data_IF_320326089540
#
_entry.id   IF_320326089540
#
_cell.length_a   1.000
_cell.length_b   1.000
_cell.length_c   1.000
_cell.angle_alpha   90.00
_cell.angle_beta   90.00
_cell.angle_gamma   90.00
#
_symmetry.space_group_name_H-M   'P 1'
#
loop_
_entity.id
_entity.type
_entity.pdbx_description
1 polymer ?
#
# COMPACT_ATOMS: atom_id res chain seq x y z
N UNK A 1 1.14 -8.04 -1.02
CA UNK A 1 1.97 -9.18 -0.28
C UNK A 1 1.36 -9.22 1.06
N UNK A 2 0.71 -10.43 1.02
CA UNK A 2 -0.05 -10.82 1.86
C UNK A 2 1.21 -11.83 3.29
N UNK A 3 1.50 -10.82 4.01
CA UNK A 3 2.30 -11.55 4.85
C UNK A 3 1.02 -12.52 5.87
N UNK A 4 1.70 -13.65 5.94
CA UNK A 4 0.50 -14.78 6.72
C UNK A 4 2.21 -14.69 8.00
N UNK A 5 1.52 -14.43 9.24
CA UNK A 5 1.90 -14.87 10.53
C UNK A 5 1.43 -16.18 10.68
N UNK A 6 2.44 -16.81 10.67
CA UNK A 6 1.99 -18.64 11.01
C UNK A 6 2.22 -18.56 12.97
N UNK A 7 2.74 -17.48 13.32
CA UNK A 7 3.11 -17.77 15.18
C UNK A 7 1.63 -18.26 15.48
N UNK A 8 1.37 -18.68 16.88
CA UNK A 8 0.53 -19.10 17.33
C UNK A 8 0.24 -18.04 18.41
N UNK A 9 -1.07 -17.69 18.23
CA UNK A 9 -1.82 -16.71 18.63
C UNK A 9 -2.40 -16.42 20.03
N UNK A 10 -1.38 -16.42 21.28
CA UNK A 10 -2.28 -16.10 22.38
C UNK A 10 -3.30 -15.26 22.76
N UNK A 11 -4.67 -15.72 22.85
CA UNK A 11 -5.58 -15.02 22.86
C UNK A 11 -5.95 -13.17 22.56
N UNK A 12 -6.06 -13.07 21.38
CA UNK A 12 -6.19 -12.14 20.23
C UNK A 12 -6.33 -10.55 21.07
N UNK A 13 -5.55 -10.80 22.14
CA UNK A 13 -5.23 -9.27 22.38
C UNK A 13 -3.77 -8.29 22.07
N UNK A 14 -3.40 -8.88 20.74
CA UNK A 14 -2.15 -8.27 20.72
C UNK A 14 -2.18 -7.99 18.57
N UNK A 15 -3.00 -7.77 18.52
CA UNK A 15 -3.71 -7.50 16.68
C UNK A 15 -2.73 -6.07 16.60
N UNK A 16 -2.50 -5.12 17.50
CA UNK A 16 -1.47 -3.52 17.04
C UNK A 16 -0.02 -4.45 16.73
N UNK A 17 0.16 -5.72 18.06
CA UNK A 17 1.51 -5.37 18.14
C UNK A 17 1.81 -6.21 16.80
N UNK A 18 1.04 -7.34 16.26
CA UNK A 18 0.97 -8.14 15.45
C UNK A 18 1.12 -7.02 13.58
N UNK A 19 0.40 -5.91 13.88
CA UNK A 19 0.50 -5.24 12.55
C UNK A 19 1.75 -4.38 12.89
N UNK A 20 2.41 -4.19 13.89
CA UNK A 20 3.50 -3.51 14.42
C UNK A 20 4.49 -4.13 13.31
N UNK A 21 4.54 -5.91 13.77
CA UNK A 21 5.87 -6.66 13.25
C UNK A 21 5.83 -6.74 12.17
N UNK A 22 4.16 -6.72 11.24
CA UNK A 22 4.25 -7.16 9.73
C UNK A 22 4.66 -5.98 9.18
N UNK A 23 4.46 -4.86 9.80
CA UNK A 23 4.99 -3.83 9.04
C UNK A 23 6.37 -3.47 8.82
N UNK A 24 7.05 -4.12 9.72
CA UNK A 24 8.47 -3.87 10.21
C UNK A 24 9.30 -5.39 9.34
N UNK A 25 7.93 -6.04 9.23
CA UNK A 25 8.91 -7.20 8.67
C UNK A 25 8.31 -6.75 6.81
N UNK A 26 7.82 -6.03 7.04
CA UNK A 26 7.95 -5.50 5.54
C UNK A 26 8.71 -4.93 4.58
N UNK A 27 8.57 -3.83 5.72
CA UNK A 27 9.88 -2.59 5.52
C UNK A 27 11.47 -3.31 5.36
N UNK A 28 12.17 -4.50 6.01
CA UNK A 28 13.00 -5.09 6.03
C UNK A 28 12.64 -5.98 4.88
N UNK A 29 12.17 -6.43 4.36
CA UNK A 29 12.04 -7.29 3.43
C UNK A 29 12.36 -6.11 2.32
N UNK A 30 11.46 -5.13 2.00
CA UNK A 30 11.88 -4.19 1.02
C UNK A 30 13.25 -4.11 1.16
N UNK A 31 14.18 -3.56 2.54
CA UNK A 31 15.25 -2.80 2.10
C UNK A 31 15.84 -3.65 1.76
N UNK A 32 15.85 -5.10 2.32
CA UNK A 32 16.66 -6.43 1.31
C UNK A 32 16.49 -6.50 0.27
N UNK A 33 15.48 -6.43 -0.52
CA UNK A 33 15.25 -6.30 -1.83
C UNK A 33 16.08 -5.54 -2.51
N UNK A 34 15.66 -3.92 -1.89
CA UNK A 34 16.89 -3.20 -2.77
C UNK A 34 18.05 -3.17 -2.79
N UNK A 35 18.90 -4.12 -1.50
CA UNK A 35 20.15 -4.03 -0.94
C UNK A 35 20.11 -5.21 -2.11
N UNK A 36 19.92 -6.40 -2.64
CA UNK A 36 20.19 -7.32 -3.51
C UNK A 36 20.18 -6.42 -4.43
N UNK A 37 19.76 -5.68 -5.04
CA UNK A 37 19.56 -5.10 -6.43
C UNK A 37 20.94 -4.27 -6.84
N UNK A 38 21.19 -3.56 -5.79
CA UNK A 38 22.19 -2.37 -5.63
C UNK A 38 23.39 -3.66 -5.85
N UNK A 39 23.37 -4.36 -5.46
CA UNK A 39 24.78 -5.42 -5.58
C UNK A 39 24.95 -5.99 -6.17
N UNK A 40 23.93 -5.85 -7.24
CA UNK A 40 24.26 -6.60 -8.91
C UNK A 40 24.00 -8.35 -9.28
N UNK A 41 23.64 -8.82 -7.56
CA UNK A 41 23.40 -9.93 -7.94
C UNK A 41 21.58 -10.78 -8.51
N UNK A 42 21.93 -10.29 -9.58
CA UNK A 42 20.37 -10.46 -10.51
C UNK A 42 20.27 -11.72 -11.52
N UNK A 43 21.56 -12.46 -11.41
CA UNK A 43 21.80 -13.80 -12.53
C UNK A 43 21.72 -14.48 -11.43
N UNK A 44 22.18 -14.59 -9.84
CA UNK A 44 22.54 -15.64 -9.18
C UNK A 44 20.86 -15.80 -8.70
N UNK A 45 20.85 -15.07 -8.17
CA UNK A 45 19.47 -15.20 -7.49
C UNK A 45 18.02 -15.35 -8.18
N UNK A 46 18.08 -15.65 -9.30
CA UNK A 46 16.64 -15.84 -10.59
C UNK A 46 16.50 -17.19 -10.36
N UNK A 47 17.30 -17.97 -9.90
CA UNK A 47 16.45 -19.21 -9.86
C UNK A 47 16.10 -19.90 -7.89
N UNK A 48 16.02 -19.11 -7.38
CA UNK A 48 15.72 -18.76 -5.63
C UNK A 48 15.30 -17.62 -4.95
N UNK A 49 14.71 -17.04 -6.13
CA UNK A 49 13.89 -15.32 -5.12
C UNK A 49 13.96 -14.99 -3.94
N UNK A 50 15.02 -16.02 -3.24
CA UNK A 50 14.91 -15.70 -2.06
C UNK A 50 15.84 -14.32 -1.49
N UNK A 51 14.76 -13.91 -0.39
CA UNK A 51 15.78 -12.21 0.56
C UNK A 51 15.74 -12.89 1.80
N UNK A 52 17.05 -12.59 2.49
CA UNK A 52 17.62 -13.01 3.59
C UNK A 52 17.36 -11.60 4.82
N UNK A 53 16.59 -11.88 5.80
CA UNK A 53 16.38 -10.57 6.55
C UNK A 53 17.20 -11.23 7.67
N UNK A 54 17.67 -10.18 8.70
CA UNK A 54 18.43 -10.48 10.14
C UNK A 54 17.40 -10.30 10.83
N UNK A 55 17.17 -11.79 11.90
CA UNK A 55 16.51 -12.15 13.04
C UNK A 55 16.17 -11.00 13.79
N UNK A 56 17.31 -9.68 14.14
CA UNK A 56 17.23 -8.64 15.27
C UNK A 56 15.96 -7.99 14.49
N UNK A 57 15.49 -7.62 13.31
CA UNK A 57 14.48 -6.83 12.75
C UNK A 57 13.16 -7.62 13.05
N UNK A 58 13.21 -8.65 13.10
CA UNK A 58 11.57 -9.12 13.51
C UNK A 58 11.18 -9.56 15.28
N UNK A 59 12.59 -9.18 15.99
CA UNK A 59 12.39 -9.40 17.33
C UNK A 59 11.73 -8.93 18.03
N UNK A 60 10.78 -9.45 18.47
CA UNK A 60 9.48 -8.78 19.59
C UNK A 60 10.16 -8.13 20.93
N UNK A 61 10.44 -7.05 21.10
CA UNK A 61 10.58 -6.94 22.67
C UNK A 61 9.41 -7.62 23.71
N UNK A 62 9.89 -8.56 24.56
CA UNK A 62 9.34 -9.44 25.72
C UNK A 62 9.60 -8.84 27.36
N UNK A 63 8.20 -8.06 27.58
CA UNK A 63 8.57 -7.72 28.91
C UNK A 63 8.42 -9.37 30.10
N UNK A 64 9.52 -9.45 30.53
CA UNK A 64 9.78 -10.36 31.22
C UNK A 64 9.27 -9.70 33.25
N UNK A 65 8.90 -10.48 34.02
CA UNK A 65 9.24 -9.86 35.39
C UNK A 65 10.30 -10.88 35.87
N UNK A 66 11.49 -10.25 35.81
CA UNK A 66 12.88 -10.73 36.80
C UNK A 66 11.92 -11.04 38.12
N UNK A 67 12.90 -11.71 38.67
CA UNK A 67 12.41 -11.93 40.20
C UNK A 67 13.16 -11.98 41.09
N UNK A 68 14.37 -11.26 40.35
CA UNK A 68 15.66 -11.21 41.39
C UNK A 68 16.03 -9.24 42.32
N UNK A 69 15.08 -8.62 40.98
CA UNK A 69 15.70 -7.33 41.34
C UNK A 69 14.32 -6.58 41.67
N UNK A 70 14.56 -5.16 42.29
CA UNK A 70 13.28 -4.76 43.12
C UNK A 70 13.36 -4.86 44.61
N UNK A 71 12.21 -4.27 44.82
CA UNK A 71 11.81 -4.26 46.20
C UNK A 71 10.46 -4.60 46.18
N UNK A 72 10.44 -6.02 46.99
CA UNK A 72 8.89 -6.62 46.88
C UNK A 72 8.79 -7.01 48.17
N UNK A 73 7.62 -6.87 48.66
CA UNK A 73 6.38 -7.36 49.61
C UNK A 73 5.95 -9.03 49.16
N UNK A 74 6.14 -10.03 49.79
CA UNK A 74 5.86 -11.19 49.49
C UNK A 74 5.55 -12.13 50.98
N UNK A 75 4.32 -12.27 50.99
CA UNK A 75 4.30 -13.32 52.34
C UNK A 75 4.37 -14.81 52.34
N UNK A 76 5.77 -15.56 52.76
CA UNK A 76 5.91 -16.73 53.27
C UNK A 76 5.05 -17.32 53.85
N UNK A 77 3.92 -18.26 54.01
CA UNK A 77 2.97 -18.90 54.78
C UNK A 77 4.38 -19.58 55.44
N UNK A 78 4.10 -20.10 57.03
CA UNK A 78 4.89 -21.08 57.52
C UNK A 78 5.59 -20.26 58.14
N UNK A 79 5.67 -19.25 58.81
CA UNK A 79 7.11 -18.44 59.35
C UNK A 79 6.59 -18.40 60.84
N UNK A 80 7.57 -19.00 61.71
CA UNK A 80 7.41 -19.39 63.05
C UNK A 80 8.45 -18.58 63.88
N UNK A 81 9.66 -17.99 63.61
CA UNK A 81 10.70 -18.01 63.72
C UNK A 81 10.97 -16.14 63.31
N UNK A 82 10.50 -15.52 62.88
CA UNK A 82 11.21 -14.34 62.62
C UNK A 82 10.03 -13.24 62.23
N UNK A 83 10.33 -11.78 62.92
CA UNK A 83 9.75 -10.74 63.19
C UNK A 83 9.89 -9.65 62.34
N UNK A 84 9.60 -8.62 62.04
CA UNK A 84 9.29 -7.60 61.28
C UNK A 84 10.59 -6.70 61.59
N UNK A 85 11.07 -6.58 60.39
CA UNK A 85 12.62 -6.11 60.96
C UNK A 85 13.53 -7.16 60.15
N UNK A 86 13.86 -8.65 60.64
CA UNK A 86 15.15 -9.45 60.57
C UNK A 86 15.27 -9.38 58.41
N UNK A 87 16.41 -9.60 59.05
CA UNK A 87 17.35 -9.51 57.95
C UNK A 87 17.26 -10.85 57.33
N UNK A 88 16.77 -11.73 56.37
CA UNK A 88 17.10 -12.66 55.75
C UNK A 88 18.67 -13.02 55.11
N UNK A 89 19.19 -13.97 55.35
CA UNK A 89 20.58 -14.27 54.15
C UNK A 89 19.99 -14.77 52.64
N UNK A 90 20.09 -13.99 51.45
CA UNK A 90 19.48 -14.22 49.96
C UNK A 90 19.91 -15.75 49.82
N UNK A 91 19.02 -16.98 49.59
CA UNK A 91 19.60 -18.24 49.61
C UNK A 91 20.59 -18.05 48.15
N UNK A 92 21.08 -18.50 48.02
CA UNK A 92 22.29 -18.93 46.88
C UNK A 92 21.51 -19.09 46.13
N UNK A 93 21.30 -18.23 44.92
CA UNK A 93 20.27 -18.59 43.42
C UNK A 93 20.77 -20.40 43.14
N UNK A 94 19.87 -20.98 42.95
CA UNK A 94 19.76 -22.04 42.13
C UNK A 94 19.87 -22.14 40.55
N UNK A 95 21.11 -21.92 40.28
CA UNK A 95 21.27 -21.78 38.93
C UNK A 95 20.48 -22.89 37.96
N UNK A 96 19.30 -22.24 37.63
CA UNK A 96 18.85 -22.69 36.40
C UNK A 96 19.82 -23.12 35.26
N UNK A 97 20.51 -24.09 34.65
CA UNK A 97 21.15 -24.63 33.56
C UNK A 97 20.45 -23.92 32.30
N UNK A 98 20.32 -22.45 32.11
CA UNK A 98 20.41 -21.64 30.74
C UNK A 98 21.44 -21.69 30.16
N UNK A 99 22.07 -22.52 29.41
CA UNK A 99 22.94 -22.98 28.34
C UNK A 99 22.93 -21.40 27.31
N UNK A 100 23.80 -20.68 26.90
CA UNK A 100 24.22 -19.98 26.40
C UNK A 100 25.30 -18.36 27.19
N UNK A 101 26.20 -18.99 27.29
CA UNK A 101 27.25 -18.40 26.99
C UNK A 101 28.25 -18.40 25.72
N UNK A 102 27.51 -17.52 24.61
CA UNK A 102 27.81 -16.88 24.03
C UNK A 102 28.47 -15.15 23.51
N UNK A 103 29.48 -15.71 23.24
CA UNK A 103 30.79 -14.42 23.00
C UNK A 103 29.91 -13.64 21.96
N UNK A 104 29.49 -12.08 22.19
CA UNK A 104 29.12 -11.35 21.24
C UNK A 104 30.73 -11.15 20.07
N UNK A 105 30.76 -12.23 19.44
CA UNK A 105 31.54 -12.07 18.04
C UNK A 105 31.18 -10.69 17.42
N UNK A 106 31.43 -9.86 16.87
CA UNK A 106 30.65 -8.91 15.45
C UNK A 106 31.31 -9.46 14.25
N UNK A 107 30.74 -10.64 14.21
CA UNK A 107 30.90 -11.32 13.31
C UNK A 107 29.35 -12.12 13.50
N UNK A 108 28.44 -11.78 14.09
CA UNK A 108 26.91 -12.48 14.46
C UNK A 108 27.04 -13.76 13.18
N UNK A 109 27.07 -14.84 13.12
CA UNK A 109 26.38 -15.79 12.13
C UNK A 109 25.33 -16.60 13.24
N UNK A 110 24.64 -16.04 13.91
CA UNK A 110 23.94 -16.11 14.57
C UNK A 110 22.46 -16.99 13.39
N UNK A 111 22.42 -18.25 13.89
CA UNK A 111 21.23 -19.08 13.25
C UNK A 111 19.78 -18.58 12.38
N UNK A 112 19.28 -17.49 12.86
CA UNK A 112 18.16 -16.93 12.77
C UNK A 112 17.68 -16.21 11.68
N UNK A 113 18.45 -16.02 10.40
CA UNK A 113 17.86 -15.26 9.18
C UNK A 113 16.86 -15.91 8.88
N UNK A 114 15.90 -14.83 8.57
CA UNK A 114 14.82 -15.65 7.78
C UNK A 114 15.17 -15.49 5.93
N UNK A 115 14.92 -16.43 5.39
CA UNK A 115 15.15 -16.47 4.56
C UNK A 115 13.66 -16.62 3.32
N UNK A 116 12.98 -15.43 3.23
CA UNK A 116 11.74 -15.33 2.16
C UNK A 116 11.70 -15.90 0.99
N UNK A 117 11.19 -16.72 0.40
CA UNK A 117 10.66 -17.21 -1.15
C UNK A 117 9.58 -16.45 -1.51
N UNK A 118 10.23 -15.59 -2.68
CA UNK A 118 9.22 -14.53 -2.94
C UNK A 118 8.94 -14.99 -4.53
N UNK A 119 7.57 -14.64 -5.28
CA UNK A 119 7.28 -14.79 -6.49
C UNK A 119 8.19 -13.39 -7.20
N UNK A 120 8.43 -13.77 -8.60
CA UNK A 120 9.18 -12.89 -9.53
C UNK A 120 8.10 -11.28 -9.26
N UNK A 121 6.83 -11.50 -9.26
CA UNK A 121 5.73 -10.89 -9.15
C UNK A 121 6.16 -9.85 -7.39
N UNK A 122 6.00 -10.34 -6.35
CA UNK A 122 5.81 -9.97 -5.71
C UNK A 122 7.34 -9.18 -4.93
N UNK A 123 8.24 -9.57 -6.04
CA UNK A 123 9.89 -8.80 -5.55
C UNK A 123 9.12 -7.53 -6.96
N UNK A 124 8.85 -7.64 -7.77
CA UNK A 124 8.98 -6.47 -8.51
C UNK A 124 7.72 -5.22 -8.00
N UNK A 125 6.43 -5.97 -7.45
CA UNK A 125 5.53 -5.20 -6.55
C UNK A 125 6.61 -4.32 -5.42
N UNK A 126 7.51 -5.37 -4.31
CA UNK A 126 8.36 -4.92 -3.67
C UNK A 126 8.98 -3.40 -3.43
N UNK A 127 9.62 -3.90 -5.32
CA UNK A 127 10.92 -2.65 -5.62
C UNK A 127 10.38 -2.02 -6.44
N UNK A 128 9.17 -1.12 -6.77
CA UNK A 128 8.27 -0.40 -7.25
C UNK A 128 7.38 0.03 -6.47
N UNK A 129 7.06 -0.38 -4.88
CA UNK A 129 6.18 0.39 -3.83
C UNK A 129 6.55 1.72 -3.92
N UNK A 130 7.84 2.33 -3.83
CA UNK A 130 8.05 3.59 -3.49
C UNK A 130 8.31 4.03 -4.65
N UNK A 131 8.60 4.37 -5.85
CA UNK A 131 7.98 4.87 -7.23
C UNK A 131 6.60 5.41 -7.27
N UNK A 132 6.49 6.55 -7.62
CA UNK A 132 5.32 6.93 -8.50
C UNK A 132 5.77 8.55 -9.59
N UNK A 133 4.94 8.35 -10.60
CA UNK A 133 5.09 9.45 -11.48
C UNK A 133 5.25 10.61 -10.44
N UNK A 134 5.87 11.65 -10.82
CA UNK A 134 5.86 12.92 -10.32
C UNK A 134 4.41 13.54 -10.59
N UNK A 135 3.89 14.43 -9.77
CA UNK A 135 2.79 15.87 -9.50
C UNK A 135 1.51 15.00 -10.65
N UNK A 136 1.33 13.96 -10.77
CA UNK A 136 0.03 13.00 -10.97
C UNK A 136 -1.09 13.99 -10.84
N UNK A 137 -1.66 14.68 -11.88
CA UNK A 137 -2.91 15.70 -11.92
C UNK A 137 -4.46 14.87 -11.94
N UNK A 138 -4.99 14.60 -10.84
CA UNK A 138 -6.30 13.96 -11.74
C UNK A 138 -7.24 15.22 -12.69
N UNK A 139 -6.57 14.96 -13.55
CA UNK A 139 -7.06 15.91 -15.09
C UNK A 139 -8.85 15.48 -15.14
N UNK A 140 -9.51 16.23 -14.81
CA UNK A 140 -11.12 16.10 -15.49
C UNK A 140 -11.94 14.50 -15.46
N UNK A 141 -13.36 14.36 -15.18
CA UNK A 141 -14.02 13.60 -15.25
C UNK A 141 -14.36 12.69 -16.69
N UNK A 142 -13.73 12.51 -17.59
CA UNK A 142 -14.19 12.71 -18.80
C UNK A 142 -13.97 10.74 -18.78
N UNK A 143 -15.43 10.31 -18.72
CA UNK A 143 -15.76 8.81 -19.40
C UNK A 143 -15.70 7.71 -18.81
N UNK A 144 -15.58 7.78 -17.46
CA UNK A 144 -16.37 6.36 -17.05
C UNK A 144 -15.66 5.07 -16.94
N UNK A 145 -15.30 4.21 -15.73
CA UNK A 145 -15.37 3.21 -15.17
C UNK A 145 -15.26 2.52 -13.88
N UNK A 146 -14.51 3.36 -13.03
CA UNK A 146 -14.10 3.09 -11.77
C UNK A 146 -14.99 4.08 -10.64
N UNK A 147 -16.42 2.93 -10.83
CA UNK A 147 -17.08 3.37 -9.49
C UNK A 147 -16.42 2.68 -8.05
N UNK A 148 -16.17 3.50 -7.04
CA UNK A 148 -16.41 2.69 -5.73
C UNK A 148 -17.55 3.05 -4.99
N UNK A 149 -17.88 2.09 -4.45
CA UNK A 149 -18.91 1.76 -3.38
C UNK A 149 -18.58 2.85 -1.63
N UNK A 150 -19.32 4.26 -1.84
CA UNK A 150 -18.99 4.85 -0.87
C UNK A 150 -20.34 4.76 -0.25
N UNK A 151 -20.15 4.63 1.41
CA UNK A 151 -21.08 4.73 2.32
C UNK A 151 -22.35 6.04 2.40
N UNK A 152 -23.36 5.85 1.50
CA UNK A 152 -24.33 6.92 1.39
C UNK A 152 -25.57 7.07 2.25
N UNK A 153 -25.65 6.56 3.65
CA UNK A 153 -26.25 6.70 4.85
C UNK A 153 -26.61 5.22 4.73
N UNK A 154 -28.38 5.10 5.05
CA UNK A 154 -29.16 4.04 5.52
C UNK A 154 -30.47 4.16 4.73
N UNK A 155 -30.97 3.01 4.46
CA UNK A 155 -32.23 2.64 3.60
C UNK A 155 -33.08 1.96 4.32
N UNK A 156 -35.08 1.76 4.00
CA UNK A 156 -35.34 1.01 5.12
C UNK A 156 -35.31 -0.64 4.32
N UNK A 157 -34.94 -0.47 2.95
CA UNK A 157 -34.95 -1.62 2.06
C UNK A 157 -33.48 -2.17 1.17
N UNK A 158 -32.91 -3.41 1.28
CA UNK A 158 -31.65 -3.24 0.62
C UNK A 158 -31.35 -5.29 0.48
N UNK A 159 -30.51 -5.37 0.52
CA UNK A 159 -29.77 -6.84 0.56
C UNK A 159 -29.53 -7.10 2.05
N UNK A 160 -30.30 -8.24 2.59
CA UNK A 160 -29.60 -8.95 3.89
C UNK A 160 -28.12 -8.92 4.65
N UNK A 161 -27.11 -8.86 3.32
CA UNK A 161 -25.69 -8.77 3.15
C UNK A 161 -25.28 -7.32 4.37
N UNK A 162 -26.41 -6.17 3.67
CA UNK A 162 -26.04 -5.20 4.38
C UNK A 162 -27.30 -4.60 5.09
N UNK A 163 -27.72 -5.52 6.03
CA UNK A 163 -28.68 -5.12 6.72
C UNK A 163 -28.08 -4.95 8.25
N UNK A 164 -28.16 -3.56 8.63
CA UNK A 164 -27.70 -3.11 10.13
C UNK A 164 -28.34 -3.41 11.26
N UNK A 165 -27.48 -4.88 11.90
CA UNK A 165 -28.41 -5.75 12.45
C UNK A 165 -28.84 -4.11 14.33
N UNK A 166 -27.74 -3.91 14.35
CA UNK A 166 -28.41 -2.91 15.55
C UNK A 166 -28.61 -1.81 16.15
N UNK A 167 -28.94 -1.38 14.83
CA UNK A 167 -29.99 -0.45 14.07
C UNK A 167 -31.37 -0.68 14.12
N UNK A 168 -31.43 -1.89 13.48
CA UNK A 168 -32.79 -2.36 13.49
C UNK A 168 -33.03 -2.93 14.55
N UNK A 169 -32.82 -3.49 15.36
CA UNK A 169 -32.78 -4.26 16.74
C UNK A 169 -33.55 -2.91 17.73
N UNK A 170 -32.68 -1.49 17.17
CA UNK A 170 -33.21 -0.30 18.27
C UNK A 170 -34.47 0.13 17.87
N UNK A 171 -34.53 -0.22 16.78
CA UNK A 171 -36.20 0.94 16.19
C UNK A 171 -36.68 -0.13 16.73
N UNK A 172 -37.08 -1.59 15.77
CA UNK A 172 -37.95 -2.65 16.70
C UNK A 172 -38.40 -2.17 18.49
N UNK A 173 -37.27 -2.09 19.32
CA UNK A 173 -36.91 -2.22 20.87
C UNK A 173 -38.23 -0.94 20.93
N UNK A 174 -37.84 0.52 19.90
CA UNK A 174 -38.50 1.55 20.41
C UNK A 174 -40.22 1.48 20.11
N UNK A 175 -39.94 0.73 18.90
CA UNK A 175 -41.31 0.53 18.42
C UNK A 175 -42.25 0.01 19.45
N UNK A 176 -41.82 -1.12 19.79
CA UNK A 176 -42.56 -2.37 20.56
C UNK A 176 -42.75 -1.65 22.56
N UNK A 177 -41.66 -0.98 22.74
CA UNK A 177 -42.09 0.34 23.73
C UNK A 177 -43.22 1.19 23.32
N UNK A 178 -43.32 1.84 22.61
CA UNK A 178 -43.91 3.04 22.12
C UNK A 178 -45.43 2.12 21.65
N UNK A 179 -46.15 1.16 20.94
CA UNK A 179 -47.33 0.46 21.06
C UNK A 179 -47.33 -0.93 22.46
N UNK A 180 -46.73 -0.32 23.47
CA UNK A 180 -46.69 -1.00 24.52
C UNK A 180 -46.57 -2.59 24.91
N UNK A 181 -46.28 -3.01 23.75
CA UNK A 181 -45.79 -4.79 23.91
C UNK A 181 -45.84 -5.47 25.23
N UNK A 182 -46.40 -6.17 25.95
CA UNK A 182 -46.46 -6.88 26.94
C UNK A 182 -44.91 -7.63 27.25
N UNK A 183 -44.70 -7.51 28.31
CA UNK A 183 -42.89 -8.06 28.40
C UNK A 183 -42.97 -9.65 28.39
N UNK A 184 -42.32 -10.33 28.05
CA UNK A 184 -42.48 -11.99 28.07
C UNK A 184 -42.12 -12.23 29.65
N UNK A 185 -41.60 -11.44 30.59
CA UNK A 185 -41.68 -11.85 32.27
C UNK A 185 -42.61 -11.75 32.83
N UNK A 186 -43.76 -11.03 32.59
CA UNK A 186 -45.18 -10.73 33.12
C UNK A 186 -46.02 -11.97 32.35
N UNK A 187 -46.06 -12.23 31.05
CA UNK A 187 -46.83 -13.02 30.87
C UNK A 187 -46.51 -14.61 31.65
N UNK A 188 -44.84 -15.05 31.67
CA UNK A 188 -44.78 -16.21 32.70
C UNK A 188 -45.09 -15.80 33.74
N UNK A 189 -45.16 -14.91 34.46
CA UNK A 189 -45.85 -14.76 35.91
C UNK A 189 -47.56 -15.13 35.93
N UNK A 190 -48.15 -14.63 34.82
CA UNK A 190 -49.63 -14.45 34.78
C UNK A 190 -50.01 -16.13 34.91
N UNK A 191 -48.83 -16.61 33.91
CA UNK A 191 -49.19 -18.54 33.58
C UNK A 191 -48.83 -19.42 34.49
N UNK A 192 -47.53 -18.74 35.57
CA UNK A 192 -47.39 -19.31 36.70
C UNK A 192 -48.26 -18.90 37.68
N UNK A 193 -48.88 -18.23 37.99
CA UNK A 193 -49.98 -18.09 39.00
C UNK A 193 -51.08 -18.59 38.61
N UNK A 194 -51.65 -18.70 37.13
CA UNK A 194 -52.81 -19.76 36.68
C UNK A 194 -52.22 -20.90 37.30
N UNK A 195 -51.19 -21.53 36.95
CA UNK A 195 -50.90 -22.70 36.89
C UNK A 195 -51.19 -23.27 38.48
N UNK A 196 -50.58 -22.37 39.52
CA UNK A 196 -50.37 -22.50 41.29
C UNK A 196 -52.07 -22.59 41.45
N UNK A 197 -52.71 -22.00 41.07
CA UNK A 197 -54.42 -21.73 41.08
C UNK A 197 -54.73 -23.21 40.45
N UNK A 198 -55.05 -23.41 39.89
CA UNK A 198 -55.04 -24.89 39.29
C UNK A 198 -54.40 -26.34 40.01
N UNK A 199 -53.60 -26.23 40.58
CA UNK A 199 -52.88 -27.26 41.09
C UNK A 199 -53.52 -27.73 42.94
N UNK A 200 -54.38 -26.18 43.06
CA UNK A 200 -54.84 -25.63 44.51
C UNK A 200 -56.09 -26.00 44.92
N UNK A 201 -56.72 -27.41 43.73
CA UNK A 201 -58.20 -27.36 43.85
C UNK A 201 -58.59 -28.30 44.72
N UNK A 202 -59.75 -27.96 45.61
CA UNK A 202 -61.06 -27.23 45.73
C UNK A 202 -60.79 -25.77 45.17
N UNK A 203 -61.15 -24.48 44.79
CA UNK A 203 -60.65 -23.27 45.01
C UNK A 203 -61.60 -22.70 45.57
N UNK A 204 -61.61 -21.91 46.49
CA UNK A 204 -62.97 -20.33 47.04
C UNK A 204 -63.36 -19.75 45.93
N UNK A 205 -64.15 -19.05 46.13
CA UNK A 205 -65.31 -18.67 45.31
C UNK A 205 -63.91 -16.50 44.94
N UNK A 206 -63.29 -16.78 45.63
CA UNK A 206 -62.07 -15.29 45.62
C UNK A 206 -61.29 -15.93 44.73
N UNK A 207 -60.28 -17.16 44.75
CA UNK A 207 -59.74 -17.68 44.01
C UNK A 207 -60.05 -18.32 42.27
N UNK A 208 -61.50 -18.39 42.51
CA UNK A 208 -62.11 -18.53 41.58
C UNK A 208 -62.08 -17.14 40.35
N UNK A 209 -62.44 -16.09 41.29
CA UNK A 209 -62.26 -15.08 40.38
C UNK A 209 -61.04 -14.43 39.97
N UNK A 210 -60.23 -14.61 40.74
CA UNK A 210 -58.51 -14.93 40.46
C UNK A 210 -58.31 -15.68 39.33
N UNK A 211 -59.01 -16.73 38.57
CA UNK A 211 -58.58 -17.35 37.96
C UNK A 211 -58.99 -16.87 36.88
N UNK A 212 -60.18 -16.84 36.79
CA UNK A 212 -61.03 -16.31 35.28
C UNK A 212 -60.08 -14.90 34.93
N UNK A 213 -60.21 -13.61 35.89
CA UNK A 213 -59.60 -12.29 35.66
C UNK A 213 -58.19 -12.45 34.49
N UNK A 214 -57.41 -13.43 35.45
CA UNK A 214 -55.87 -13.98 34.79
C UNK A 214 -55.48 -14.52 33.34
N UNK A 215 -56.95 -15.50 33.59
CA UNK A 215 -57.27 -16.02 32.22
C UNK A 215 -57.27 -15.16 31.33
N UNK A 216 -58.24 -14.09 31.44
CA UNK A 216 -58.79 -12.81 30.48
C UNK A 216 -57.42 -12.09 29.93
N UNK A 217 -56.80 -12.15 31.24
CA UNK A 217 -55.39 -10.84 31.00
C UNK A 217 -54.61 -11.52 30.11
N UNK A 218 -54.01 -12.99 30.35
CA UNK A 218 -53.43 -13.76 29.79
C UNK A 218 -53.77 -13.94 27.92
N UNK A 219 -55.08 -13.63 27.69
CA UNK A 219 -55.65 -13.83 26.25
C UNK A 219 -55.26 -12.60 25.88
N UNK A 220 -55.83 -11.47 26.31
CA UNK A 220 -55.22 -9.90 26.28
C UNK A 220 -53.75 -9.80 25.97
N UNK A 221 -52.43 -10.44 26.52
CA UNK A 221 -51.36 -10.51 26.57
C UNK A 221 -50.95 -11.01 25.22
N UNK A 222 -51.38 -12.02 24.93
CA UNK A 222 -51.08 -13.46 23.59
C UNK A 222 -52.16 -12.34 22.72
N UNK A 223 -52.90 -11.79 22.26
CA UNK A 223 -53.11 -11.28 21.16
C UNK A 223 -52.47 -9.84 21.25
N UNK A 224 -51.93 -9.02 22.12
CA UNK A 224 -51.41 -8.13 21.75
C UNK A 224 -49.83 -8.22 21.73
N UNK A 225 -49.53 -9.45 22.13
CA UNK A 225 -47.72 -10.04 21.60
C UNK A 225 -48.11 -10.66 20.58
N UNK A 226 -49.00 -11.22 19.66
CA UNK A 226 -49.23 -11.83 18.39
C UNK A 226 -49.37 -10.22 17.54
N UNK A 227 -50.25 -9.64 17.68
CA UNK A 227 -50.34 -8.36 16.97
C UNK A 227 -48.91 -7.42 16.58
N UNK A 228 -48.01 -7.37 17.40
CA UNK A 228 -47.07 -6.65 17.82
C UNK A 228 -45.51 -7.48 17.76
N UNK A 229 -45.39 -7.78 16.06
CA UNK A 229 -44.15 -8.75 15.71
C UNK A 229 -42.65 -8.02 16.76
N UNK A 230 -42.02 -8.94 16.24
CA UNK A 230 -40.96 -8.37 17.15
C UNK A 230 -39.49 -7.95 16.47
N UNK A 231 -39.43 -8.18 15.04
CA UNK A 231 -39.05 -7.55 14.03
C UNK A 231 -39.76 -7.68 13.05
N UNK A 232 -40.31 -6.25 12.58
CA UNK A 232 -40.96 -5.83 11.51
C UNK A 232 -40.45 -5.22 10.57
N UNK A 233 -40.83 -4.85 9.28
CA UNK A 233 -40.18 -4.50 7.62
C UNK A 233 -39.69 -2.88 7.95
N UNK A 234 -40.76 -2.40 8.80
CA UNK A 234 -40.87 -1.03 9.12
C UNK A 234 -39.37 -0.83 9.91
N UNK A 235 -39.03 -1.88 10.86
CA UNK A 235 -37.48 -1.38 12.08
C UNK A 235 -36.59 -2.03 10.91
N UNK A 236 -36.27 -2.34 9.74
CA UNK A 236 -35.25 -2.98 9.51
C UNK A 236 -34.41 -1.63 8.47
N UNK A 237 -33.12 -1.44 9.06
CA UNK A 237 -32.34 -0.60 8.61
C UNK A 237 -30.98 -1.27 7.63
N UNK A 238 -30.99 -1.03 6.57
CA UNK A 238 -29.97 -1.51 5.71
C UNK A 238 -29.11 -0.35 4.91
N UNK A 239 -27.75 -0.83 5.37
CA UNK A 239 -26.53 0.11 4.64
C UNK A 239 -26.48 0.82 3.53
N UNK A 240 -26.86 1.76 3.00
CA UNK A 240 -27.09 2.16 1.50
C UNK A 240 -25.47 2.52 1.42
N UNK A 241 -24.85 2.00 0.15
CA UNK A 241 -24.18 2.41 -0.58
C UNK A 241 -24.54 2.97 -1.85
N UNK A 242 -23.58 4.46 -2.54
CA UNK A 242 -24.05 4.83 -3.59
C UNK A 242 -22.63 4.94 -4.55
N UNK A 243 -22.69 4.63 -5.61
CA UNK A 243 -21.21 4.36 -6.36
C UNK A 243 -20.99 5.64 -6.97
N UNK A 244 -19.80 6.20 -6.38
CA UNK A 244 -19.03 7.38 -6.06
C UNK A 244 -18.03 7.84 -7.90
N UNK A 245 -17.86 8.15 -8.54
CA UNK A 245 -17.02 8.07 -9.66
C UNK A 245 -15.48 8.49 -9.22
N UNK A 246 -14.98 7.23 -8.90
CA UNK A 246 -13.35 8.24 -8.96
C UNK A 246 -12.53 8.87 -10.42
N UNK A 247 -12.28 9.47 -10.20
CA UNK A 247 -11.28 10.64 -11.19
C UNK A 247 -10.39 9.23 -11.75
N UNK A 248 -9.98 8.75 -12.80
CA UNK A 248 -9.14 8.08 -13.06
C UNK A 248 -7.81 8.81 -13.76
N UNK A 249 -6.67 8.76 -13.38
CA UNK A 249 -5.88 9.53 -14.00
C UNK A 249 -5.38 9.01 -14.89
N UNK A 250 -5.18 9.49 -16.39
CA UNK A 250 -4.87 9.04 -17.69
C UNK A 250 -3.35 9.69 -17.76
N UNK A 251 -2.51 8.73 -18.51
CA UNK A 251 -0.89 9.60 -18.02
C UNK A 251 -0.62 8.81 -19.60
N UNK A 252 0.53 10.01 -20.58
CA UNK A 252 1.25 9.77 -21.46
C UNK A 252 2.65 8.94 -21.33
N UNK A 253 3.36 8.54 -21.15
CA UNK A 253 4.35 8.25 -21.47
C UNK A 253 5.81 8.50 -22.19
N UNK A 254 6.41 9.39 -22.74
CA UNK A 254 7.07 9.20 -23.91
C UNK A 254 8.56 8.62 -23.99
N UNK A 255 8.98 8.05 -24.63
CA UNK A 255 10.23 7.02 -24.27
C UNK A 255 11.12 7.56 -25.54
N UNK A 256 12.11 8.33 -24.85
CA UNK A 256 12.88 8.92 -26.47
C UNK A 256 14.30 8.60 -25.99
N UNK A 257 14.28 7.61 -27.45
CA UNK A 257 16.28 6.98 -27.30
C UNK A 257 16.89 7.70 -28.32
N UNK A 258 18.05 7.64 -27.98
CA UNK A 258 19.15 8.18 -29.08
C UNK A 258 19.98 6.77 -29.83
N UNK A 259 19.20 6.59 -31.16
CA UNK A 259 20.30 4.99 -31.84
C UNK A 259 21.65 5.65 -32.69
N UNK A 260 21.79 6.87 -32.66
CA UNK A 260 22.97 7.69 -33.00
C UNK A 260 24.35 6.99 -32.99
N UNK A 261 25.11 6.76 -33.99
CA UNK A 261 26.41 6.02 -33.97
C UNK A 261 27.66 6.46 -33.16
N UNK A 262 27.07 7.72 -31.95
CA UNK A 262 27.91 8.04 -31.42
C UNK A 262 27.73 7.31 -30.00
N UNK A 263 26.63 6.73 -29.68
CA UNK A 263 26.51 5.81 -28.82
C UNK A 263 26.99 4.30 -28.96
N UNK A 264 28.18 4.47 -28.04
CA UNK A 264 27.99 2.66 -28.02
C UNK A 264 27.95 1.82 -27.66
N UNK A 265 27.98 0.43 -28.17
CA UNK A 265 27.06 -0.73 -27.95
C UNK A 265 26.91 -0.65 -26.07
N UNK A 266 27.69 -0.40 -25.18
CA UNK A 266 27.40 -0.06 -23.79
C UNK A 266 26.49 0.43 -23.54
N UNK A 267 26.76 1.91 -23.72
CA UNK A 267 25.71 2.75 -23.93
C UNK A 267 24.58 2.89 -24.54
N UNK A 268 24.36 2.22 -25.50
CA UNK A 268 22.81 1.36 -25.93
C UNK A 268 22.03 0.67 -24.38
N UNK A 269 23.16 -0.46 -24.41
CA UNK A 269 22.22 -1.31 -23.58
C UNK A 269 21.93 -0.35 -21.78
N UNK A 270 22.88 0.43 -21.40
CA UNK A 270 22.35 0.90 -20.60
C UNK A 270 21.11 1.76 -20.88
N UNK A 271 20.94 2.46 -21.77
CA UNK A 271 19.65 3.23 -22.09
C UNK A 271 18.64 2.45 -22.39
N UNK A 272 18.89 0.95 -22.95
CA UNK A 272 17.59 -0.36 -23.23
C UNK A 272 17.58 -0.74 -21.72
N UNK A 273 18.22 -0.52 -21.17
CA UNK A 273 17.78 -1.32 -19.43
C UNK A 273 17.06 -0.38 -18.58
N UNK A 274 17.53 0.98 -18.65
CA UNK A 274 16.78 2.17 -18.20
C UNK A 274 15.66 1.98 -18.54
N UNK A 275 14.92 1.92 -19.86
CA UNK A 275 13.82 2.03 -20.66
C UNK A 275 13.21 0.64 -19.92
N UNK A 276 14.05 -0.60 -19.83
CA UNK A 276 12.98 -1.62 -19.55
C UNK A 276 12.42 -1.56 -18.09
N UNK A 277 13.35 -0.82 -17.71
CA UNK A 277 12.47 -0.74 -16.40
C UNK A 277 11.53 0.13 -15.99
N UNK A 278 11.78 1.18 -16.46
CA UNK A 278 10.44 2.07 -16.86
C UNK A 278 9.34 1.70 -17.54
N UNK A 279 9.13 0.82 -18.32
CA UNK A 279 8.36 0.21 -19.09
C UNK A 279 7.73 -0.87 -18.02
N UNK A 280 8.39 -1.60 -17.62
CA UNK A 280 7.88 -2.77 -16.23
C UNK A 280 7.30 -1.82 -15.11
N UNK A 281 7.89 -0.83 -15.15
CA UNK A 281 7.39 0.15 -13.66
C UNK A 281 6.05 0.33 -14.04
N UNK A 282 6.18 1.29 -15.04
CA UNK A 282 4.77 1.66 -15.37
C UNK A 282 3.36 0.53 -15.20
N UNK A 283 3.57 -0.33 -16.49
CA UNK A 283 3.09 -1.39 -16.41
C UNK A 283 1.86 -2.26 -15.36
N UNK A 284 3.24 -2.46 -14.44
CA UNK A 284 2.25 -2.49 -13.18
C UNK A 284 1.89 -1.59 -12.03
N UNK A 285 2.68 -0.63 -12.02
CA UNK A 285 1.85 0.73 -11.51
C UNK A 285 0.36 1.33 -11.70
N UNK A 286 0.75 1.47 -12.81
CA UNK A 286 -0.78 2.26 -13.54
C UNK A 286 -1.62 1.45 -14.89
N UNK A 287 -2.49 1.09 -14.09
CA UNK A 287 -3.66 -0.04 -15.23
C UNK A 287 -4.08 1.26 -17.21
N UNK A 288 -4.01 2.56 -16.47
CA UNK A 288 -4.44 3.42 -17.60
C UNK A 288 -3.31 4.67 -18.26
N UNK A 289 -2.43 3.78 -18.28
CA UNK A 289 -1.15 4.52 -19.01
C UNK A 289 -0.56 4.08 -20.20
N UNK A 290 -0.64 4.87 -21.30
CA UNK A 290 -0.06 5.04 -22.52
C UNK A 290 1.41 4.84 -22.67
N UNK A 291 2.15 3.94 -23.24
CA UNK A 291 3.58 4.60 -24.07
C UNK A 291 3.98 4.48 -25.08
N UNK A 292 4.48 5.78 -25.54
CA UNK A 292 5.05 5.84 -27.25
C UNK A 292 6.40 5.70 -27.36
N UNK A 293 7.04 5.17 -27.85
CA UNK A 293 8.22 4.68 -28.46
C UNK A 293 8.74 5.56 -29.62
N UNK A 294 9.97 6.82 -29.14
CA UNK A 294 10.23 7.42 -30.11
C UNK A 294 11.92 7.20 -30.01
N UNK A 295 12.46 6.86 -31.44
CA UNK A 295 14.03 6.54 -31.46
C UNK A 295 14.37 8.13 -32.53
N UNK A 296 15.84 8.50 -31.85
CA UNK A 296 16.29 9.56 -32.81
C UNK A 296 17.65 9.25 -33.28
N UNK A 297 17.75 9.71 -34.61
CA UNK A 297 19.57 9.93 -35.14
C UNK A 297 19.37 11.00 -36.05
N UNK A 298 19.59 10.91 -37.21
CA UNK A 298 19.44 12.08 -38.28
C UNK A 298 17.99 12.76 -38.53
N UNK A 299 16.90 11.31 -38.52
CA UNK A 299 15.63 11.88 -38.14
C UNK A 299 15.02 11.32 -36.90
N UNK A 300 13.79 11.60 -36.34
CA UNK A 300 13.42 10.95 -35.75
C UNK A 300 11.71 10.30 -36.05
N UNK A 301 11.38 8.77 -35.14
CA UNK A 301 10.24 8.21 -35.78
C UNK A 301 9.88 7.81 -34.61
N UNK A 302 8.36 7.25 -34.39
CA UNK A 302 7.75 6.20 -33.60
C UNK A 302 7.53 5.32 -33.87
N UNK A 303 7.83 3.98 -32.73
CA UNK A 303 8.19 2.84 -33.00
C UNK A 303 7.44 2.00 -32.19
N UNK A 304 7.17 0.99 -32.35
CA UNK A 304 6.90 0.04 -31.62
C UNK A 304 7.83 -0.57 -30.66
N UNK A 305 7.38 -1.26 -29.42
CA UNK A 305 8.14 -2.01 -28.57
C UNK A 305 9.78 -3.02 -28.79
N UNK A 306 9.27 -4.29 -29.60
CA UNK A 306 10.38 -4.53 -30.35
C UNK A 306 11.66 -3.80 -30.94
N UNK A 307 11.17 -3.21 -32.36
CA UNK A 307 11.79 -2.18 -33.04
C UNK A 307 12.72 -1.40 -31.94
N UNK A 308 12.12 -0.52 -30.93
CA UNK A 308 12.89 0.34 -30.19
C UNK A 308 13.78 -0.94 -29.52
N UNK A 309 13.53 -1.79 -28.81
CA UNK A 309 15.21 -2.10 -28.07
C UNK A 309 15.69 -3.23 -28.77
N UNK A 310 15.39 -3.51 -30.11
CA UNK A 310 16.11 -4.57 -30.96
C UNK A 310 16.96 -4.02 -32.40
N UNK A 311 16.74 -2.76 -32.69
CA UNK A 311 16.89 -2.38 -33.96
C UNK A 311 18.39 -1.83 -34.13
N UNK A 312 18.92 -1.96 -34.60
CA UNK A 312 20.46 -1.71 -34.91
C UNK A 312 20.69 -0.53 -35.81
N UNK A 313 19.93 0.14 -36.02
CA UNK A 313 20.65 1.30 -36.85
C UNK A 313 21.13 2.35 -36.20
N UNK A 314 21.81 3.36 -37.13
CA UNK A 314 22.93 4.14 -36.59
C UNK A 314 23.06 5.54 -37.52
N UNK A 315 23.21 6.63 -36.89
CA UNK A 315 22.78 8.01 -37.84
C UNK A 315 23.67 8.84 -36.98
N UNK A 316 23.81 10.18 -37.49
CA UNK A 316 24.04 11.20 -37.01
C UNK A 316 22.56 11.62 -36.10
N UNK A 317 23.44 12.71 -34.85
CA UNK A 317 22.51 13.25 -33.93
C UNK A 317 22.20 14.44 -33.84
N UNK A 318 20.74 14.32 -34.18
CA UNK A 318 20.05 16.03 -34.34
C UNK A 318 18.72 15.85 -33.45
N UNK A 319 18.90 15.87 -32.13
CA UNK A 319 18.22 15.88 -31.14
C UNK A 319 16.22 16.63 -31.43
N UNK A 320 16.49 17.60 -32.05
CA UNK A 320 15.02 18.48 -32.07
C UNK A 320 14.31 17.94 -33.07
N UNK A 321 14.48 16.92 -33.88
CA UNK A 321 13.62 15.95 -34.80
C UNK A 321 13.07 15.02 -33.99
N UNK A 322 13.40 14.65 -32.41
CA UNK A 322 13.34 13.73 -31.37
C UNK A 322 11.62 14.82 -30.70
N UNK A 323 12.27 16.36 -30.24
CA UNK A 323 11.11 16.85 -29.60
C UNK A 323 10.32 17.31 -30.54
N UNK A 324 10.37 17.16 -32.05
CA UNK A 324 9.37 17.47 -33.16
C UNK A 324 8.67 17.20 -32.97
N UNK A 325 9.50 15.59 -33.02
CA UNK A 325 7.98 14.10 -33.52
C UNK A 325 7.82 14.22 -32.24
N UNK A 326 7.96 14.07 -30.87
CA UNK A 326 6.88 13.94 -29.71
C UNK A 326 5.86 14.76 -29.59
N UNK A 327 6.14 15.73 -30.00
CA UNK A 327 5.18 17.33 -30.41
C UNK A 327 3.74 17.10 -31.33
N UNK A 328 4.43 16.54 -32.11
CA UNK A 328 3.63 15.91 -33.61
C UNK A 328 2.75 15.13 -33.04
N UNK A 329 3.03 13.88 -32.40
CA UNK A 329 2.30 12.66 -31.52
C UNK A 329 1.51 13.08 -30.43
N UNK A 330 1.86 14.13 -29.45
CA UNK A 330 1.07 14.36 -28.62
C UNK A 330 0.60 15.00 -28.84
N UNK A 331 0.21 16.46 -29.96
CA UNK A 331 -1.21 16.82 -30.44
C UNK A 331 -2.01 16.14 -30.86
N UNK A 332 -1.49 15.14 -31.67
CA UNK A 332 -2.25 14.27 -32.79
C UNK A 332 -3.78 13.11 -31.79
N UNK A 333 -2.48 12.78 -30.71
CA UNK A 333 -3.36 12.08 -29.56
C UNK A 333 -3.69 11.98 -28.31
N UNK A 334 -2.56 13.07 -27.71
CA UNK A 334 -2.66 13.30 -26.34
C UNK A 334 -2.98 14.76 -25.97
N UNK A 335 -3.98 15.20 -26.18
CA UNK A 335 -4.48 16.61 -25.50
C UNK A 335 -3.83 17.09 -23.79
N UNK A 336 -3.68 17.88 -23.92
CA UNK A 336 -2.90 18.27 -22.90
C UNK A 336 -4.17 18.80 -21.61
N UNK A 337 -5.44 19.20 -21.71
CA UNK A 337 -6.30 19.01 -20.84
C UNK A 337 -6.83 17.86 -20.47
N UNK A 338 -6.62 16.93 -21.06
CA UNK A 338 -6.94 15.21 -20.30
C UNK A 338 -5.86 14.53 -20.22
N UNK A 339 -4.94 14.55 -20.85
CA UNK A 339 -3.76 13.17 -20.35
C UNK A 339 -2.77 14.21 -19.57
N UNK A 340 -2.06 13.54 -18.52
CA UNK A 340 -1.01 13.88 -17.88
C UNK A 340 0.35 13.75 -18.86
N UNK A 341 0.93 14.30 -18.89
CA UNK A 341 2.23 14.22 -20.28
C UNK A 341 3.47 13.70 -19.84
N UNK A 342 4.28 12.95 -19.32
CA UNK A 342 5.71 12.69 -18.97
C UNK A 342 6.51 12.45 -20.22
N UNK A 343 7.99 12.51 -20.14
CA UNK A 343 8.93 12.08 -21.18
C UNK A 343 10.02 11.77 -20.49
N UNK A 344 10.75 10.71 -21.02
CA UNK A 344 12.04 10.37 -20.40
C UNK A 344 12.74 10.01 -21.81
N UNK A 345 13.85 10.81 -21.71
CA UNK A 345 15.11 10.90 -22.87
C UNK A 345 15.98 10.02 -22.35
N UNK A 346 16.94 9.43 -23.26
CA UNK A 346 18.24 9.16 -22.63
C UNK A 346 19.22 9.13 -24.59
N UNK A 347 20.34 9.55 -23.73
CA UNK A 347 21.46 10.20 -25.19
C UNK A 347 22.74 10.16 -24.70
N UNK A 348 23.67 9.91 -25.12
CA UNK A 348 25.23 10.10 -24.83
C UNK A 348 25.50 11.84 -24.53
N UNK A 349 24.70 12.62 -24.68
CA UNK A 349 24.90 13.76 -25.21
C UNK A 349 25.72 14.75 -25.99
N UNK A 350 25.90 14.35 -26.98
CA UNK A 350 26.25 14.38 -28.17
C UNK A 350 25.25 14.98 -28.82
N UNK A 351 25.57 16.83 -29.30
CA UNK A 351 24.24 17.29 -30.44
C UNK A 351 25.06 17.52 -31.40
N UNK A 352 24.19 18.13 -32.94
CA UNK A 352 25.30 19.26 -33.73
C UNK A 352 25.14 20.36 -32.88
N UNK A 353 26.24 21.32 -33.33
CA UNK A 353 26.12 22.60 -32.87
C UNK A 353 24.92 23.76 -33.38
N UNK A 354 24.58 23.57 -34.19
CA UNK A 354 23.90 23.96 -35.06
C UNK A 354 22.07 23.85 -34.37
N UNK A 355 21.89 22.76 -34.00
CA UNK A 355 20.86 22.24 -33.42
C UNK A 355 20.15 22.60 -32.06
N UNK A 356 21.75 23.22 -31.49
CA UNK A 356 21.58 23.15 -29.94
C UNK A 356 20.31 24.31 -29.53
N UNK A 357 20.66 25.62 -30.53
CA UNK A 357 19.76 26.58 -29.91
C UNK A 357 18.23 26.10 -30.30
N UNK A 358 17.86 25.56 -31.46
CA UNK A 358 16.48 25.52 -31.82
C UNK A 358 16.07 23.71 -30.18
N UNK A 359 17.17 23.10 -30.04
CA UNK A 359 16.32 22.22 -29.01
C UNK A 359 15.96 22.97 -27.74
N UNK A 360 16.90 23.92 -27.41
CA UNK A 360 17.25 24.71 -25.88
C UNK A 360 15.20 25.22 -26.04
N UNK A 361 14.78 26.33 -27.01
CA UNK A 361 13.90 26.74 -27.09
C UNK A 361 12.87 25.77 -27.47
N UNK A 362 12.95 24.73 -28.42
CA UNK A 362 11.86 23.64 -28.12
C UNK A 362 11.73 23.42 -27.14
N UNK A 363 12.66 22.93 -26.44
CA UNK A 363 11.91 22.38 -24.97
C UNK A 363 11.64 23.50 -23.87
N UNK A 364 12.43 24.09 -24.07
CA UNK A 364 11.75 25.19 -22.85
C UNK A 364 10.39 26.13 -23.17
N UNK A 365 9.84 26.33 -24.44
CA UNK A 365 8.74 27.53 -24.76
C UNK A 365 7.69 26.44 -24.96
N UNK A 366 8.02 25.38 -25.64
CA UNK A 366 7.15 24.24 -25.98
C UNK A 366 6.89 22.83 -24.87
N UNK A 367 7.63 22.53 -25.09
CA UNK A 367 7.60 20.82 -24.28
C UNK A 367 7.21 21.21 -22.66
N UNK A 368 7.79 21.81 -22.01
CA UNK A 368 8.09 21.98 -20.35
C UNK A 368 6.56 22.41 -20.42
N UNK A 369 6.21 23.59 -20.84
CA UNK A 369 4.76 23.64 -20.53
C UNK A 369 3.80 22.60 -20.20
N UNK A 370 3.62 21.76 -21.39
CA UNK A 370 2.81 20.68 -21.51
C UNK A 370 3.02 19.41 -20.69
N UNK A 371 4.11 19.25 -19.99
CA UNK A 371 4.79 17.73 -19.35
C UNK A 371 4.52 18.43 -17.71
N UNK A 372 3.94 17.40 -17.10
CA UNK A 372 4.52 17.10 -15.45
C UNK A 372 5.95 16.60 -15.06
N UNK A 373 6.61 16.14 -16.49
CA UNK A 373 7.68 15.65 -16.18
C UNK A 373 8.56 15.12 -16.79
N UNK A 374 9.95 15.98 -16.85
CA UNK A 374 10.76 15.45 -18.04
C UNK A 374 11.94 14.87 -17.56
N UNK A 375 12.29 13.60 -17.58
CA UNK A 375 13.48 13.20 -17.34
C UNK A 375 14.95 12.98 -17.94
N UNK A 376 15.97 13.40 -18.21
CA UNK A 376 16.84 13.56 -19.39
C UNK A 376 18.15 12.76 -18.60
N UNK A 377 18.39 11.60 -19.01
CA UNK A 377 19.79 10.53 -18.45
C UNK A 377 21.07 10.71 -20.21
N UNK A 378 21.54 11.21 -19.27
CA UNK A 378 23.04 11.31 -19.95
C UNK A 378 23.67 9.69 -20.01
N UNK A 379 24.09 9.22 -21.02
CA UNK A 379 24.45 7.68 -20.43
C UNK A 379 26.28 7.66 -20.71
N UNK A 380 27.01 8.41 -19.54
CA UNK A 380 27.99 8.74 -20.36
C UNK A 380 29.59 7.55 -20.17
N UNK A 381 30.15 7.79 -20.66
CA UNK A 381 31.52 6.82 -21.44
C UNK A 381 32.12 6.81 -20.88
N UNK A 382 33.54 5.72 -20.31
CA UNK A 382 34.53 6.03 -19.53
C UNK A 382 35.55 7.19 -20.05
N UNK A 383 35.33 7.35 -21.12
CA UNK A 383 36.34 8.16 -21.73
C UNK A 383 35.98 9.91 -21.51
N UNK A 384 34.72 10.11 -21.23
CA UNK A 384 34.10 11.57 -21.26
C UNK A 384 34.28 12.05 -20.00
N UNK A 385 35.73 11.49 -18.78
CA UNK A 385 36.09 12.24 -17.79
C UNK A 385 37.33 13.44 -18.26
N UNK A 386 37.63 13.64 -19.03
CA UNK A 386 38.79 14.61 -19.96
C UNK A 386 37.84 15.73 -21.08
N UNK A 387 36.63 14.97 -21.36
CA UNK A 387 35.81 15.79 -22.18
C UNK A 387 35.22 16.95 -20.84
N UNK A 388 34.95 18.35 -21.06
CA UNK A 388 34.02 19.52 -20.28
C UNK A 388 32.74 18.57 -20.91
N UNK A 389 31.86 19.35 -20.24
CA UNK A 389 30.31 19.08 -20.01
C UNK A 389 29.81 18.61 -21.58
N UNK A 390 29.36 17.90 -21.88
CA UNK A 390 28.05 17.63 -23.52
C UNK A 390 27.11 18.73 -23.67
N UNK A 391 27.41 18.96 -24.97
CA UNK A 391 26.18 19.83 -25.49
C UNK A 391 25.16 20.31 -24.96
N UNK A 392 24.55 18.88 -24.59
CA UNK A 392 22.96 18.89 -24.34
C UNK A 392 23.11 19.19 -22.76
N UNK A 393 24.18 18.60 -21.90
CA UNK A 393 23.77 18.40 -20.66
C UNK A 393 24.26 20.11 -20.48
N UNK A 394 25.07 20.97 -20.53
CA UNK A 394 24.92 22.48 -20.44
C UNK A 394 23.89 23.06 -20.67
N UNK A 395 23.28 22.51 -21.96
CA UNK A 395 22.33 23.67 -22.62
C UNK A 395 20.73 23.42 -21.54
N UNK A 396 20.82 21.54 -21.26
CA UNK A 396 20.19 21.11 -20.32
C UNK A 396 19.77 21.74 -18.87
N UNK A 397 21.29 21.46 -18.49
CA UNK A 397 21.68 22.39 -16.59
C UNK A 397 20.89 23.95 -16.71
N UNK A 398 21.00 24.51 -17.53
CA UNK A 398 20.78 25.75 -17.36
C UNK A 398 18.92 26.15 -17.50
N UNK A 399 18.36 25.18 -18.38
CA UNK A 399 16.79 25.27 -18.27
C UNK A 399 16.31 24.41 -16.72
N UNK A 400 17.16 23.34 -16.55
CA UNK A 400 16.57 22.72 -15.62
C UNK A 400 16.62 23.72 -14.12
N UNK A 401 17.65 24.80 -14.18
CA UNK A 401 17.71 25.62 -13.02
C UNK A 401 16.37 27.01 -13.22
N UNK A 402 15.82 26.63 -14.31
CA UNK A 402 14.53 27.65 -13.92
C UNK A 402 13.33 27.02 -14.22
N UNK A 403 13.19 25.48 -14.32
CA UNK A 403 11.95 25.13 -14.70
C UNK A 403 12.37 23.84 -13.75
N UNK A 404 11.16 23.49 -12.83
CA UNK A 404 11.73 22.03 -12.12
C UNK A 404 11.33 21.22 -12.52
N UNK A 405 10.68 21.20 -13.63
CA UNK A 405 9.84 19.54 -14.24
C UNK A 405 10.76 18.95 -14.96
N UNK A 406 11.82 19.89 -15.14
CA UNK A 406 13.41 19.01 -15.49
C UNK A 406 13.94 18.49 -15.34
N UNK A 407 14.32 16.98 -14.94
CA UNK A 407 15.44 16.84 -13.72
C UNK A 407 16.40 15.83 -15.00
N UNK A 408 17.65 16.30 -14.85
CA UNK A 408 18.56 15.68 -15.18
C UNK A 408 19.49 14.84 -14.81
N UNK A 409 20.05 13.77 -15.21
CA UNK A 409 20.62 12.75 -14.62
C UNK A 409 22.17 12.00 -15.25
N UNK A 410 23.28 11.75 -15.03
CA UNK A 410 23.96 10.82 -15.31
C UNK A 410 24.17 9.21 -14.83
N UNK A 411 24.53 8.28 -16.30
CA UNK A 411 24.66 7.18 -15.70
C UNK A 411 25.94 6.46 -16.22
N UNK A 412 26.66 5.76 -15.39
CA UNK A 412 27.40 5.48 -16.15
C UNK A 412 27.96 4.18 -16.35
N UNK A 413 27.26 3.16 -14.92
CA UNK A 413 27.55 1.77 -15.09
C UNK A 413 26.08 1.29 -14.58
N UNK A 414 25.80 0.47 -14.84
CA UNK A 414 24.88 -0.86 -14.59
C UNK A 414 24.11 -0.76 -13.43
N UNK A 415 25.10 -0.47 -12.51
CA UNK A 415 24.93 -0.95 -10.84
C UNK A 415 24.04 0.70 -10.52
N UNK A 416 24.50 2.05 -11.07
CA UNK A 416 23.39 3.58 -10.89
C UNK A 416 22.45 3.60 -11.73
N UNK A 417 21.84 2.64 -12.71
CA UNK A 417 20.73 2.78 -13.45
C UNK A 417 19.81 2.54 -12.43
N UNK A 418 19.89 1.91 -11.53
CA UNK A 418 18.95 1.84 -10.26
C UNK A 418 18.14 2.58 -9.63
N UNK A 419 19.71 3.53 -8.78
CA UNK A 419 19.56 4.57 -7.72
C UNK A 419 19.31 5.63 -8.58
N UNK A 420 19.70 5.83 -9.76
CA UNK A 420 19.25 7.32 -10.49
C UNK A 420 17.48 6.95 -10.85
N UNK A 421 17.00 5.98 -11.14
CA UNK A 421 15.81 6.01 -11.70
C UNK A 421 15.22 6.01 -10.33
N UNK A 422 15.33 5.42 -9.41
CA UNK A 422 14.83 5.92 -8.08
C UNK A 422 14.85 7.20 -8.14
N UNK A 423 16.01 8.02 -7.92
CA UNK A 423 15.97 9.25 -7.78
C UNK A 423 14.74 10.23 -8.52
N UNK A 424 14.95 9.57 -9.71
CA UNK A 424 13.83 10.59 -10.89
C UNK A 424 12.05 10.17 -10.31
N UNK A 425 12.21 8.93 -9.82
CA UNK A 425 10.61 8.71 -9.95
C UNK A 425 10.41 8.32 -8.24
N UNK A 426 10.66 8.88 -6.92
CA UNK A 426 10.88 8.29 -5.99
C UNK A 426 9.11 9.54 -5.58
N UNK A 427 8.50 8.68 -4.57
CA UNK A 427 7.59 9.27 -3.70
C UNK A 427 7.89 10.87 -3.25
N UNK A 428 8.01 11.90 -3.36
CA UNK A 428 8.20 13.40 -2.64
C UNK A 428 7.07 12.97 -1.40
N UNK A 429 8.52 12.60 -0.30
CA UNK A 429 7.06 12.77 1.31
C UNK A 429 6.14 13.97 1.84
N UNK A 430 5.76 15.21 0.45
CA UNK A 430 4.71 15.76 0.69
C UNK A 430 3.45 15.90 -0.30
N UNK A 431 3.49 15.05 -1.00
CA UNK A 431 1.94 15.05 -1.66
C UNK A 431 1.48 14.31 -0.97
N UNK A 432 0.43 15.12 0.07
CA UNK A 432 -1.00 14.74 -0.07
C UNK A 432 -1.20 13.89 -0.74
N UNK A 433 -1.86 12.28 -1.01
CA UNK A 433 -2.43 11.53 -1.72
C UNK A 433 -3.98 12.17 -1.56
N UNK A 434 -4.58 13.00 -2.30
CA UNK A 434 -5.64 13.31 -2.84
C UNK A 434 -6.58 12.21 -3.81
#
# INVERSE_FOLDING_TARGET
MDIIDRRPNPHGKNIENRRRVLTRARDAVQSAVRDAVANGRIRDHAQQNAVTVPADVLHEPSFHRVFEEGSRQFVLSGNKEFITGDRLHRPPGGGGQGSGEGEASDQGGGEDSYRFVLSREEFLDLFFDDLELPDLIKREIATVTQSSHARAGLSSEGSPSQLDLGRTMRHSVARRIGLKRPKPERLAEIEARIAALEDRKPLDEEAFDELSALREERQTFRTRMSRIAWVDPVDLRYRRFQPVPKPTTQAVMFCIMDVSGSMTEKMKELGKQFFLLLHVFLERRYEKLDIVFIRHAETAEEVDEETFFNDPRTGGTVVSTALEEMLKVQRARYPADKWNIYAAQASDGDNIASDTPKVTSLLSERILPLVQYFAYIEVAGSSAIIRNDTDLWRAYRGIAESHPQLAIRQVRDRREIFPVFRDLFARKPGAIAG
#
